data_IF_001400448474
#
_entry.id   IF_001400448474
#
_cell.length_a   1.000
_cell.length_b   1.000
_cell.length_c   1.000
_cell.angle_alpha   90.00
_cell.angle_beta   90.00
_cell.angle_gamma   90.00
#
_symmetry.space_group_name_H-M   'P 1'
#
loop_
_entity.id
_entity.type
_entity.pdbx_description
1 polymer ?
#
# COMPACT_ATOMS: atom_id res chain seq x y z
N UNK A 1 7.96 -24.02 -2.08
CA UNK A 1 8.49 -22.79 -1.58
C UNK A 1 8.13 -21.36 -2.22
N UNK A 2 6.85 -21.36 -2.75
CA UNK A 2 6.67 -20.19 -3.38
C UNK A 2 5.92 -19.14 -1.99
N UNK A 3 7.34 -17.99 -1.83
CA UNK A 3 6.58 -16.71 -1.09
C UNK A 3 5.44 -16.35 -1.85
N UNK A 4 4.27 -16.54 -0.87
CA UNK A 4 2.95 -15.97 -1.59
C UNK A 4 3.13 -14.20 -2.31
N UNK A 5 2.38 -14.36 -3.14
CA UNK A 5 2.71 -12.82 -3.57
C UNK A 5 2.11 -11.94 -2.96
N UNK A 6 2.09 -11.96 -1.83
CA UNK A 6 1.15 -11.50 -0.66
C UNK A 6 1.55 -11.55 0.89
N UNK A 7 3.11 -11.36 0.48
CA UNK A 7 3.72 -10.68 1.56
C UNK A 7 4.07 -9.05 1.31
N UNK A 8 3.12 -7.86 1.91
CA UNK A 8 3.45 -6.95 1.59
C UNK A 8 4.48 -6.28 2.55
N UNK A 9 5.80 -5.88 1.90
CA UNK A 9 6.59 -5.18 2.26
C UNK A 9 6.26 -4.18 3.80
N UNK A 10 7.12 -4.97 5.12
CA UNK A 10 6.94 -4.33 6.11
C UNK A 10 7.06 -3.27 6.45
N UNK A 11 7.69 -1.94 5.49
CA UNK A 11 7.92 -0.27 5.23
C UNK A 11 6.94 -0.03 3.98
N UNK A 12 7.03 1.59 3.88
CA UNK A 12 6.44 1.89 2.92
C UNK A 12 7.28 2.13 2.00
N UNK A 13 6.52 2.15 0.96
CA UNK A 13 7.68 2.14 -0.60
C UNK A 13 8.06 2.93 -1.45
N UNK A 14 7.79 4.11 -0.37
CA UNK A 14 7.97 5.69 -0.74
C UNK A 14 9.29 6.08 -0.35
N UNK A 15 9.97 6.44 -1.26
CA UNK A 15 11.30 7.08 -1.16
C UNK A 15 11.59 7.80 0.33
N UNK A 16 10.66 8.72 0.82
CA UNK A 16 11.07 9.82 1.77
C UNK A 16 10.39 9.10 3.14
N UNK A 17 9.52 7.68 3.63
CA UNK A 17 8.72 7.61 4.22
C UNK A 17 9.05 5.70 4.97
N UNK A 18 9.03 5.90 6.36
CA UNK A 18 9.68 5.05 6.74
C UNK A 18 8.37 4.25 7.72
N UNK A 19 7.48 4.61 7.22
CA UNK A 19 6.25 3.96 8.32
C UNK A 19 6.02 2.42 7.49
N UNK A 20 5.30 1.80 8.27
CA UNK A 20 4.94 0.84 8.45
C UNK A 20 3.69 0.54 7.13
N UNK A 21 3.82 -0.47 6.25
CA UNK A 21 2.97 -0.54 4.83
C UNK A 21 1.73 -1.10 5.18
N UNK A 22 0.74 -0.58 5.25
CA UNK A 22 -0.63 -0.83 5.66
C UNK A 22 -1.53 -1.31 4.60
N UNK A 23 -1.47 -1.10 3.10
CA UNK A 23 -2.12 -0.46 1.80
C UNK A 23 -1.67 -0.98 0.81
N UNK A 24 -2.24 -1.48 -0.46
CA UNK A 24 -1.95 -1.56 -1.45
C UNK A 24 -2.88 -1.03 -2.59
N UNK A 25 -1.44 0.16 -3.20
CA UNK A 25 -2.27 0.85 -4.01
C UNK A 25 -2.37 -0.03 -5.29
N UNK A 26 -3.58 -0.06 -5.80
CA UNK A 26 -3.73 -0.66 -7.12
C UNK A 26 -3.64 0.65 -7.74
N UNK A 27 -2.76 0.47 -8.91
CA UNK A 27 -2.40 1.31 -10.07
C UNK A 27 -2.57 1.05 -11.34
N UNK A 28 -3.60 1.10 -12.32
CA UNK A 28 -3.71 0.84 -13.91
C UNK A 28 -2.65 0.60 -14.77
N UNK A 29 -1.52 1.67 -14.58
CA UNK A 29 -0.72 1.86 -15.67
C UNK A 29 0.53 1.35 -15.33
N UNK A 30 1.10 0.83 -13.86
CA UNK A 30 1.87 0.68 -13.35
C UNK A 30 1.87 -0.92 -12.80
N UNK A 31 2.59 -1.41 -11.98
CA UNK A 31 3.01 -1.79 -10.54
C UNK A 31 2.27 -1.36 -9.31
N UNK A 32 1.67 -2.64 -8.52
CA UNK A 32 0.87 -2.20 -7.21
C UNK A 32 1.64 -2.08 -6.36
N UNK A 33 1.21 -1.09 -5.83
CA UNK A 33 2.81 -0.42 -4.82
C UNK A 33 2.04 -0.53 -3.22
N UNK A 34 3.18 -1.35 -2.49
CA UNK A 34 2.19 -1.26 -0.87
C UNK A 34 3.02 0.03 0.02
N UNK A 35 2.15 0.63 0.39
CA UNK A 35 2.33 1.81 1.10
C UNK A 35 1.75 2.11 2.48
N UNK A 36 2.15 3.14 3.38
CA UNK A 36 1.38 3.68 4.79
C UNK A 36 0.16 4.24 4.73
N UNK A 37 -1.03 4.08 5.52
CA UNK A 37 -2.08 4.48 5.38
C UNK A 37 -2.22 6.33 4.70
N UNK A 38 -1.16 6.93 5.32
CA UNK A 38 -0.98 7.98 5.06
C UNK A 38 -0.85 8.47 3.56
N UNK A 39 0.72 7.76 3.09
CA UNK A 39 0.50 7.90 1.90
C UNK A 39 -0.58 7.23 1.22
N UNK A 40 -1.12 6.36 1.12
CA UNK A 40 -1.69 5.59 0.07
C UNK A 40 -2.99 7.41 0.18
N UNK A 41 -3.48 7.53 0.98
CA UNK A 41 -4.40 9.07 1.37
C UNK A 41 -4.40 9.73 0.12
N UNK A 42 -2.76 10.34 0.52
CA UNK A 42 -2.59 11.63 -0.52
C UNK A 42 -2.21 11.39 -2.01
N UNK A 43 -1.59 9.78 -2.61
CA UNK A 43 -1.79 9.04 -3.65
C UNK A 43 -2.36 9.04 -4.04
N UNK A 44 -3.94 8.62 -3.47
CA UNK A 44 -5.05 7.89 -4.21
C UNK A 44 -5.82 9.39 -4.11
N UNK A 45 -5.77 10.49 -3.81
CA UNK A 45 -6.02 12.18 -4.07
C UNK A 45 -5.57 12.60 -5.18
N UNK A 46 -3.87 12.19 -5.17
CA UNK A 46 -3.28 13.35 -5.78
C UNK A 46 -3.71 12.20 -7.87
N UNK A 47 -3.33 11.32 -7.55
CA UNK A 47 -2.96 9.96 -9.38
C UNK A 47 -4.87 9.68 -9.21
N UNK A 48 -5.98 9.42 -8.41
CA UNK A 48 -6.99 9.04 -8.90
C UNK A 48 -6.61 7.39 -8.68
N UNK A 49 -5.90 6.88 -7.78
CA UNK A 49 -5.34 5.19 -7.36
C UNK A 49 -6.22 4.82 -6.36
N UNK A 50 -6.42 3.18 -6.79
CA UNK A 50 -7.19 2.74 -5.72
C UNK A 50 -6.91 1.89 -4.56
N UNK A 51 -7.34 2.69 -3.20
CA UNK A 51 -6.29 1.82 -2.09
C UNK A 51 -7.28 0.62 -1.35
N UNK A 52 -6.49 -0.16 -1.29
CA UNK A 52 -6.60 -1.89 -0.59
C UNK A 52 -6.26 -2.01 0.71
N UNK A 53 -6.57 -2.65 1.69
CA UNK A 53 -6.01 -2.33 3.06
C UNK A 53 -5.00 -3.82 2.74
N UNK A 54 -3.92 -3.69 2.96
CA UNK A 54 -3.36 -5.58 2.99
C UNK A 54 -3.84 -6.47 4.44
N UNK A 55 -4.26 -7.74 3.19
CA UNK A 55 -4.62 -8.57 4.25
C UNK A 55 -4.03 -8.73 5.90
N UNK A 56 -5.19 -8.42 6.87
CA UNK A 56 -4.74 -8.66 8.21
C UNK A 56 -4.59 -7.07 8.99
N UNK A 57 -4.87 -6.18 8.42
CA UNK A 57 -4.50 -4.63 8.28
C UNK A 57 -6.06 -4.26 8.42
N UNK A 58 -6.98 -4.73 8.47
CA UNK A 58 -8.12 -4.39 8.08
C UNK A 58 -8.64 -3.62 9.25
N UNK A 59 -8.31 -3.84 10.34
CA UNK A 59 -8.71 -2.69 11.20
C UNK A 59 -7.53 -1.59 11.44
N UNK A 60 -6.60 -1.42 10.78
CA UNK A 60 -6.39 0.21 10.53
C UNK A 60 -6.79 1.26 9.54
N UNK A 61 -8.08 0.91 8.74
CA UNK A 61 -8.81 1.78 7.53
C UNK A 61 -9.92 1.64 8.25
N UNK A 62 -10.96 3.02 8.35
CA UNK A 62 -12.12 3.24 7.96
C UNK A 62 -12.71 2.72 7.29
#
# INVERSE_FOLDING_TARGET
MTADANDPPTTCTESDCDRPAAVRLRVPWDADRAVCPACARALAQRDGVVAEPLSGHEDAWP
#
